data_IF_010168375678
#
_entry.id   IF_010168375678
#
_cell.length_a   1.000
_cell.length_b   1.000
_cell.length_c   1.000
_cell.angle_alpha   90.00
_cell.angle_beta   90.00
_cell.angle_gamma   90.00
#
_symmetry.space_group_name_H-M   'P 1'
#
loop_
_entity.id
_entity.type
_entity.pdbx_description
1 polymer ?
#
# COMPACT_ATOMS: atom_id res chain seq x y z
N UNK A 1 -2.42 -16.24 -8.21
CA UNK A 1 -1.08 -16.23 -7.81
C UNK A 1 -0.70 -15.03 -9.13
N UNK A 2 0.06 -14.18 -8.61
CA UNK A 2 0.62 -12.82 -9.63
C UNK A 2 1.92 -13.62 -10.07
N UNK A 3 2.41 -13.37 -11.59
CA UNK A 3 3.21 -12.98 -11.95
C UNK A 3 3.64 -12.10 -12.42
N UNK A 4 5.04 -11.62 -12.01
CA UNK A 4 6.24 -10.71 -12.84
C UNK A 4 6.98 -11.35 -13.87
N UNK A 5 7.02 -10.72 -14.76
CA UNK A 5 7.25 -11.80 -15.85
C UNK A 5 7.74 -13.28 -15.76
N UNK A 6 8.28 -13.90 -15.98
CA UNK A 6 8.19 -15.08 -15.67
C UNK A 6 8.40 -15.79 -14.22
N UNK A 7 8.06 -15.22 -13.25
CA UNK A 7 8.54 -15.34 -11.49
C UNK A 7 7.16 -15.71 -10.51
N UNK A 8 7.13 -16.28 -10.32
CA UNK A 8 5.58 -15.54 -9.57
C UNK A 8 6.11 -14.80 -7.87
N UNK A 9 5.13 -14.39 -7.45
CA UNK A 9 5.55 -13.76 -6.28
C UNK A 9 5.13 -14.82 -5.35
N UNK A 10 6.10 -15.75 -4.34
CA UNK A 10 5.92 -16.26 -3.79
C UNK A 10 4.83 -16.22 -2.21
N UNK A 11 4.07 -17.33 -2.45
CA UNK A 11 3.02 -17.29 -0.81
C UNK A 11 3.78 -17.74 0.01
N UNK A 12 4.17 -17.06 0.51
CA UNK A 12 5.43 -17.10 1.87
C UNK A 12 4.44 -16.24 3.05
N UNK A 13 5.50 -16.40 4.31
CA UNK A 13 5.20 -15.74 5.55
C UNK A 13 5.52 -14.36 5.45
N UNK A 14 6.84 -14.70 4.61
CA UNK A 14 7.12 -13.11 4.39
C UNK A 14 6.22 -11.81 3.69
N UNK A 15 5.55 -13.00 2.63
CA UNK A 15 4.73 -11.73 1.85
C UNK A 15 3.41 -11.66 2.54
N UNK A 16 3.04 -12.68 3.67
CA UNK A 16 1.96 -12.16 4.09
C UNK A 16 1.97 -11.16 4.99
N UNK A 17 3.28 -10.98 5.71
CA UNK A 17 3.87 -10.29 6.49
C UNK A 17 3.83 -8.82 5.86
N UNK A 18 4.68 -8.64 5.00
CA UNK A 18 4.27 -7.05 4.31
C UNK A 18 3.24 -6.87 4.27
N UNK A 19 2.25 -7.39 3.13
CA UNK A 19 0.86 -6.88 2.93
C UNK A 19 -0.09 -6.87 4.37
N UNK A 20 0.36 -7.18 5.46
CA UNK A 20 -0.33 -7.27 6.73
C UNK A 20 0.09 -6.18 7.79
N UNK A 21 1.21 -5.38 7.58
CA UNK A 21 1.95 -4.47 8.12
C UNK A 21 1.29 -3.59 7.13
N UNK A 22 1.55 -3.82 5.59
CA UNK A 22 0.79 -2.38 4.87
C UNK A 22 -0.35 -2.22 5.10
N UNK A 23 -1.32 -3.51 5.19
CA UNK A 23 -2.79 -3.05 5.71
C UNK A 23 -2.63 -2.21 6.65
N UNK A 24 -2.22 -2.80 8.20
CA UNK A 24 -2.00 -2.22 9.13
C UNK A 24 -2.10 -0.61 9.44
N UNK A 25 -0.87 -0.17 8.30
CA UNK A 25 -0.57 1.59 8.78
C UNK A 25 -1.88 2.28 8.08
N UNK A 26 -2.09 1.58 6.79
CA UNK A 26 -3.10 2.25 6.32
C UNK A 26 -4.27 2.42 6.74
N UNK A 27 -4.49 1.25 7.85
CA UNK A 27 -6.29 1.42 8.47
C UNK A 27 -5.71 2.38 9.55
N UNK A 28 -4.69 2.79 10.04
CA UNK A 28 -4.72 3.21 11.23
C UNK A 28 -4.33 5.23 10.82
N UNK A 29 -4.07 4.96 9.39
CA UNK A 29 -4.01 6.23 8.83
C UNK A 29 -5.39 6.72 8.89
N UNK A 30 -6.26 5.98 7.92
CA UNK A 30 -7.42 5.70 8.17
C UNK A 30 -8.31 6.21 9.46
N UNK A 31 -8.07 5.90 9.82
CA UNK A 31 -8.58 6.23 11.62
C UNK A 31 -7.86 7.34 11.99
N UNK A 32 -6.97 7.67 12.13
CA UNK A 32 -6.20 9.37 12.22
C UNK A 32 -7.02 10.55 11.49
N UNK A 33 -7.37 10.03 10.03
CA UNK A 33 -8.05 11.15 9.04
C UNK A 33 -9.60 10.96 9.59
N UNK A 34 -10.14 9.99 10.38
CA UNK A 34 -11.31 10.27 11.07
C UNK A 34 -11.79 11.48 12.33
N UNK A 35 -10.59 11.46 12.75
CA UNK A 35 -10.30 12.16 14.19
C UNK A 35 -10.90 13.41 13.69
N UNK A 36 -11.53 14.00 14.93
CA UNK A 36 -12.04 15.62 14.74
C UNK A 36 -10.70 16.75 14.48
N UNK A 37 -10.76 17.50 13.89
CA UNK A 37 -9.39 18.31 13.99
C UNK A 37 -9.15 18.75 15.33
N UNK A 38 -9.90 19.59 16.39
CA UNK A 38 -9.52 19.14 17.51
C UNK A 38 -8.81 18.37 18.15
N UNK A 39 -9.39 17.21 18.06
CA UNK A 39 -8.89 16.45 18.97
C UNK A 39 -7.40 16.08 18.44
N UNK A 40 -7.14 15.78 16.74
CA UNK A 40 -5.67 16.09 16.27
C UNK A 40 -4.93 16.86 16.71
N UNK A 41 -5.23 18.21 16.89
CA UNK A 41 -4.49 19.43 17.35
C UNK A 41 -4.04 18.93 19.17
N UNK A 42 -4.70 18.47 19.79
CA UNK A 42 -4.60 18.15 21.38
C UNK A 42 -3.53 17.57 21.83
N UNK A 43 -3.28 16.36 21.26
CA UNK A 43 -2.11 15.68 20.95
C UNK A 43 -0.67 15.89 20.56
N UNK A 44 -0.71 17.16 20.00
CA UNK A 44 0.77 18.02 19.14
C UNK A 44 1.08 18.91 20.18
N UNK A 45 2.41 18.47 20.88
CA UNK A 45 3.45 19.54 21.46
C UNK A 45 3.61 20.57 20.72
N UNK A 46 3.45 22.40 21.69
CA UNK A 46 4.10 23.58 20.30
C UNK A 46 5.07 23.59 19.26
N UNK A 47 5.86 22.38 19.00
CA UNK A 47 7.39 22.14 18.25
C UNK A 47 6.55 21.40 17.00
N UNK A 48 5.65 19.88 17.38
CA UNK A 48 4.76 19.00 16.62
C UNK A 48 3.78 19.68 15.52
N UNK A 49 3.22 21.00 16.50
CA UNK A 49 2.67 21.62 15.49
C UNK A 49 3.20 22.77 14.24
N UNK A 50 4.31 23.14 14.55
CA UNK A 50 4.70 23.84 13.27
C UNK A 50 5.89 22.80 12.43
N UNK A 51 5.73 20.92 13.10
CA UNK A 51 6.31 20.68 11.78
C UNK A 51 4.79 19.49 11.26
N UNK A 52 3.88 19.81 11.80
CA UNK A 52 2.71 19.32 11.22
C UNK A 52 1.72 20.09 9.97
N UNK A 53 1.89 21.51 9.97
CA UNK A 53 1.79 22.58 9.34
C UNK A 53 2.82 22.23 8.11
N UNK A 54 4.00 21.75 8.10
CA UNK A 54 4.72 21.59 7.17
C UNK A 54 4.84 20.44 6.37
N UNK A 55 4.42 19.23 7.05
CA UNK A 55 4.28 18.27 6.78
C UNK A 55 2.67 17.86 6.07
N UNK A 56 2.73 18.61 5.59
CA UNK A 56 1.36 18.44 4.43
C UNK A 56 0.28 17.41 4.85
N UNK A 57 -0.63 17.39 5.76
CA UNK A 57 -1.62 15.90 6.54
C UNK A 57 -2.23 14.78 5.06
N UNK A 58 -1.60 15.22 3.86
CA UNK A 58 -2.50 14.70 2.55
C UNK A 58 -1.22 13.21 2.42
N UNK A 59 -0.89 12.73 3.10
CA UNK A 59 0.20 11.46 2.61
C UNK A 59 0.30 10.40 3.73
N UNK A 60 -0.69 9.62 3.55
CA UNK A 60 -0.52 8.87 4.92
C UNK A 60 -0.87 7.04 4.08
N UNK A 61 -0.45 5.95 4.63
CA UNK A 61 -0.51 4.72 4.22
C UNK A 61 0.43 4.17 3.47
N UNK A 62 0.74 2.97 3.40
CA UNK A 62 1.73 2.19 2.47
C UNK A 62 1.67 2.60 1.11
N UNK A 63 1.37 3.32 0.10
CA UNK A 63 1.38 3.68 -1.08
C UNK A 63 2.63 5.09 -0.83
N UNK A 64 2.75 6.02 0.15
CA UNK A 64 3.85 6.83 0.28
C UNK A 64 4.77 6.91 0.10
N UNK A 65 5.39 5.05 -0.12
CA UNK A 65 6.91 4.84 -0.66
C UNK A 65 6.85 5.11 -2.21
N UNK A 66 5.67 4.95 -2.48
CA UNK A 66 5.78 5.52 -4.32
C UNK A 66 5.53 7.16 -4.10
N UNK A 67 6.05 8.04 -4.43
CA UNK A 67 6.02 9.54 -4.58
C UNK A 67 4.63 9.70 -5.26
N UNK A 68 4.72 9.50 -6.58
CA UNK A 68 3.61 9.85 -7.45
C UNK A 68 2.25 9.24 -6.74
N UNK A 69 2.19 7.99 -5.78
CA UNK A 69 0.70 7.38 -5.46
C UNK A 69 0.73 7.99 -4.06
N UNK A 70 1.58 8.83 -3.36
CA UNK A 70 1.16 9.15 -1.83
C UNK A 70 -0.10 9.89 -1.71
N UNK A 71 -0.49 10.39 -2.81
CA UNK A 71 -1.54 11.52 -2.94
C UNK A 71 -2.87 10.54 -2.83
N UNK A 72 -2.85 9.31 -3.43
CA UNK A 72 -3.81 8.49 -3.55
C UNK A 72 -4.70 7.97 -1.89
N UNK A 73 -6.11 7.78 -1.67
CA UNK A 73 -6.90 8.00 -0.89
C UNK A 73 -6.62 6.90 0.43
N UNK A 74 -6.31 6.83 1.13
CA UNK A 74 -6.33 5.40 2.30
C UNK A 74 -7.48 4.44 1.83
N UNK A 75 -8.57 4.71 1.88
CA UNK A 75 -9.75 3.61 1.63
C UNK A 75 -9.20 3.32 -0.20
N UNK A 76 -9.07 4.00 -1.23
CA UNK A 76 -8.68 2.93 -2.20
C UNK A 76 -6.80 2.30 -2.09
N UNK A 77 -6.07 3.03 -1.09
CA UNK A 77 -5.06 2.03 -0.72
C UNK A 77 -5.22 0.63 -0.53
N UNK A 78 -6.06 0.47 0.57
CA UNK A 78 -6.90 -0.79 1.22
C UNK A 78 -7.53 -1.44 0.32
N UNK A 79 -8.53 -0.97 -0.60
CA UNK A 79 -9.05 -1.60 -1.89
C UNK A 79 -8.01 -2.19 -3.07
N UNK A 80 -7.10 -1.33 -3.56
CA UNK A 80 -5.90 -1.68 -4.01
C UNK A 80 -5.25 -3.12 -3.41
N UNK A 81 -4.45 -3.04 -2.04
CA UNK A 81 -4.24 -3.77 -1.49
C UNK A 81 -4.82 -5.24 -1.34
N UNK A 82 -6.32 -5.00 -1.33
CA UNK A 82 -6.74 -6.17 -1.17
C UNK A 82 -7.46 -6.76 -2.23
N UNK A 83 -7.56 -6.14 -3.50
CA UNK A 83 -7.63 -6.74 -5.02
C UNK A 83 -6.30 -7.85 -5.76
N UNK A 84 -5.01 -6.77 -4.90
CA UNK A 84 -3.60 -7.43 -5.05
C UNK A 84 -3.62 -8.78 -4.29
N UNK A 85 -4.02 -9.05 -2.79
CA UNK A 85 -3.64 -10.11 -2.14
C UNK A 85 -4.85 -11.00 -2.64
N UNK A 86 -6.45 -10.94 -2.99
CA UNK A 86 -6.80 -11.65 -3.39
C UNK A 86 -6.06 -12.45 -4.97
N UNK A 87 -5.74 -11.81 -5.65
CA UNK A 87 -4.83 -12.39 -7.01
C UNK A 87 -3.44 -12.94 -6.37
N UNK A 88 -2.80 -12.85 -5.62
CA UNK A 88 -2.08 -12.94 -5.22
C UNK A 88 -2.25 -15.01 -5.07
N UNK A 89 -3.67 -14.96 -3.81
CA UNK A 89 -3.82 -16.08 -3.22
C UNK A 89 -4.72 -17.08 -4.20
N UNK A 90 -4.92 -16.44 -5.55
CA UNK A 90 -5.57 -17.27 -6.18
C UNK A 90 -5.25 -18.01 -6.79
N UNK A 91 -5.48 -19.35 -7.48
CA UNK A 91 -5.39 -20.47 -8.53
C UNK A 91 -4.55 -19.83 -9.40
N UNK A 92 -5.86 -18.92 -9.91
CA UNK A 92 -5.60 -18.46 -10.89
C UNK A 92 -4.25 -17.31 -11.12
N UNK A 93 -3.65 -18.01 -12.53
CA UNK A 93 -2.48 -17.06 -12.63
C UNK A 93 -2.92 -15.63 -12.98
N UNK A 94 -2.68 -14.65 -12.35
CA UNK A 94 -2.86 -13.43 -13.27
C UNK A 94 -1.09 -12.70 -13.66
N UNK A 95 -1.26 -12.01 -14.67
CA UNK A 95 -0.14 -11.20 -15.06
C UNK A 95 -0.06 -10.00 -14.48
N UNK A 96 1.37 -9.50 -13.52
CA UNK A 96 1.53 -8.34 -12.64
C UNK A 96 1.90 -7.57 -13.77
N UNK A 97 0.51 -6.23 -13.71
CA UNK A 97 0.81 -4.74 -14.33
C UNK A 97 1.93 -3.70 -13.33
N UNK A 98 2.00 -2.67 -14.05
CA UNK A 98 2.93 -1.56 -13.22
C UNK A 98 2.12 -1.35 -12.09
N UNK A 99 1.16 -1.15 -12.21
CA UNK A 99 0.37 -1.13 -10.97
C UNK A 99 0.98 -2.32 -9.51
N UNK A 100 0.84 -3.38 -10.02
CA UNK A 100 1.19 -4.56 -9.12
C UNK A 100 2.66 -4.47 -8.72
N UNK A 101 3.52 -3.91 -9.79
CA UNK A 101 4.72 -4.02 -9.04
C UNK A 101 4.95 -2.41 -8.20
N UNK A 102 3.80 -1.44 -8.39
CA UNK A 102 4.37 -0.52 -7.31
C UNK A 102 3.74 -1.06 -5.89
N UNK A 103 2.34 -1.70 -6.34
CA UNK A 103 1.43 -1.99 -4.60
C UNK A 103 2.71 -3.14 -3.97
N UNK A 104 3.24 -3.55 -4.51
CA UNK A 104 4.65 -4.87 -4.15
C UNK A 104 5.47 -4.36 -3.60
N UNK A 105 6.19 -3.52 -4.15
CA UNK A 105 7.37 -2.63 -3.51
C UNK A 105 6.84 -1.51 -2.41
N UNK A 106 5.89 -0.49 -2.40
CA UNK A 106 5.18 -0.12 -1.29
C UNK A 106 4.76 -0.94 -0.38
N UNK A 107 4.34 -2.40 -0.58
CA UNK A 107 3.92 -2.91 0.57
C UNK A 107 5.51 -3.58 1.67
N UNK A 108 5.92 -3.82 0.80
CA UNK A 108 7.34 -4.46 1.39
C UNK A 108 8.35 -3.39 1.62
N UNK A 109 8.51 -2.41 1.17
CA UNK A 109 9.00 -1.02 1.70
C UNK A 109 8.35 -0.48 2.69
N UNK A 110 7.13 -0.26 3.09
CA UNK A 110 6.55 0.26 4.18
C UNK A 110 6.50 -0.99 5.22
N UNK A 111 6.46 -2.09 5.55
CA UNK A 111 7.12 -3.28 6.15
C UNK A 111 8.39 -3.10 6.55
N UNK A 112 9.19 -3.18 5.53
CA UNK A 112 10.82 -2.87 5.89
C UNK A 112 11.28 -1.51 6.97
N UNK A 113 10.33 -0.64 6.48
CA UNK A 113 10.60 0.89 7.34
C UNK A 113 10.24 0.45 8.51
N UNK A 114 8.78 0.01 8.85
CA UNK A 114 8.58 -0.46 10.18
C UNK A 114 9.31 -1.57 11.35
N UNK A 115 9.60 -2.37 10.66
CA UNK A 115 10.98 -3.08 10.98
C UNK A 115 11.91 -2.44 11.49
N UNK A 116 12.65 -1.60 11.08
CA UNK A 116 13.74 -0.86 11.15
C UNK A 116 13.08 0.33 12.42
N UNK A 117 12.30 0.69 11.92
CA UNK A 117 11.95 1.92 13.31
C UNK A 117 11.24 1.72 14.30
N UNK A 118 10.41 0.95 14.43
CA UNK A 118 9.57 0.47 15.30
C UNK A 118 9.20 -0.98 15.33
N UNK A 119 10.59 -1.79 15.61
CA UNK A 119 10.26 -3.21 15.72
C UNK A 119 8.88 -3.84 16.87
N UNK A 120 8.82 -3.25 17.84
CA UNK A 120 8.01 -3.32 19.03
C UNK A 120 6.51 -3.18 18.40
N UNK A 121 6.40 -2.32 17.75
CA UNK A 121 4.94 -2.41 17.10
C UNK A 121 4.62 -3.64 16.10
N UNK A 122 5.45 -4.06 15.58
CA UNK A 122 5.05 -5.06 14.45
C UNK A 122 4.13 -6.37 15.31
N UNK A 123 4.47 -7.10 16.58
CA UNK A 123 3.62 -7.69 16.99
C UNK A 123 2.52 -7.54 17.49
N UNK A 124 2.00 -6.32 17.57
CA UNK A 124 0.95 -5.80 17.74
C UNK A 124 -0.46 -5.66 16.68
N UNK A 125 0.42 -4.72 15.43
CA UNK A 125 0.31 -5.14 14.11
C UNK A 125 -0.45 -6.72 13.54
N UNK A 126 0.46 -7.66 13.92
CA UNK A 126 0.12 -9.27 13.87
C UNK A 126 -0.89 -10.03 14.58
N UNK A 127 -1.12 -9.29 15.57
CA UNK A 127 -2.28 -9.97 16.98
C UNK A 127 -3.57 -9.85 16.01
N UNK A 128 -4.12 -11.16 16.41
CA UNK A 128 -5.66 -11.24 15.75
C UNK A 128 -5.89 -11.86 14.24
N UNK A 129 -5.01 -11.83 13.39
CA UNK A 129 -4.68 -11.95 12.39
C UNK A 129 -5.12 -14.28 12.11
N UNK A 130 -5.15 -14.63 10.68
CA UNK A 130 -5.30 -15.74 10.69
C UNK A 130 -4.43 -16.46 11.11
N UNK A 131 -2.71 -16.01 10.88
CA UNK A 131 -1.51 -16.79 10.98
C UNK A 131 -1.31 -16.79 12.26
N UNK A 132 -0.85 -17.47 13.10
CA UNK A 132 0.14 -17.41 14.16
C UNK A 132 1.49 -17.11 14.03
N UNK A 133 1.85 -15.68 14.03
CA UNK A 133 3.18 -16.00 13.10
C UNK A 133 4.34 -15.12 14.43
N UNK A 134 4.81 -16.33 15.21
CA UNK A 134 5.87 -15.54 15.93
C UNK A 134 7.31 -15.81 15.23
N UNK A 135 7.91 -14.72 14.71
CA UNK A 135 8.89 -14.42 14.25
C UNK A 135 9.80 -13.41 15.17
N UNK A 136 11.10 -14.03 15.41
CA UNK A 136 12.29 -12.82 15.91
C UNK A 136 11.95 -11.62 14.89
N UNK A 137 12.06 -10.74 15.14
CA UNK A 137 11.90 -9.42 14.64
C UNK A 137 13.52 -8.95 14.88
N UNK A 138 14.54 -9.52 13.99
CA UNK A 138 15.50 -9.19 13.80
C UNK A 138 16.06 -7.98 12.57
N UNK A 139 17.04 -7.45 12.57
CA UNK A 139 17.54 -6.19 11.67
C UNK A 139 17.80 -6.92 10.51
N UNK A 140 17.68 -8.71 10.42
CA UNK A 140 17.77 -9.04 8.45
C UNK A 140 16.18 -9.05 8.24
N UNK A 141 15.42 -9.45 9.05
CA UNK A 141 13.94 -9.39 8.99
C UNK A 141 13.55 -7.96 7.32
N UNK A 142 13.99 -7.22 7.82
CA UNK A 142 13.55 -6.09 6.60
C UNK A 142 14.05 -6.49 5.41
N UNK A 143 15.32 -6.66 5.44
CA UNK A 143 16.71 -7.24 4.15
C UNK A 143 15.42 -8.39 3.56
N UNK A 144 15.23 -9.47 4.25
CA UNK A 144 14.54 -10.26 3.71
C UNK A 144 13.03 -10.00 3.05
N UNK A 145 12.51 -9.34 3.73
CA UNK A 145 11.24 -8.68 3.13
C UNK A 145 11.40 -7.62 1.87
N UNK A 146 12.71 -6.98 2.10
CA UNK A 146 12.69 -6.29 0.48
C UNK A 146 13.21 -7.23 -0.92
N UNK A 147 14.06 -8.49 -0.34
CA UNK A 147 14.14 -9.34 -1.20
C UNK A 147 13.21 -9.77 -2.07
N UNK A 148 11.93 -9.93 -1.60
CA UNK A 148 10.52 -10.53 -2.19
C UNK A 148 10.07 -9.72 -3.73
N UNK A 149 10.30 -8.38 -3.71
CA UNK A 149 10.45 -7.18 -4.48
C UNK A 149 11.60 -7.10 -5.65
N UNK A 150 13.11 -7.35 -4.81
CA UNK A 150 13.95 -7.52 -5.90
C UNK A 150 14.93 -8.56 -6.57
N UNK A 151 13.88 -9.73 -6.06
CA UNK A 151 14.18 -11.35 -6.62
C UNK A 151 13.03 -11.62 -7.78
N UNK A 152 11.90 -10.66 -7.86
CA UNK A 152 11.16 -10.84 -9.63
C UNK A 152 11.49 -9.79 -9.98
N UNK A 153 11.40 -9.53 -11.27
CA UNK A 153 11.83 -9.01 -12.82
C UNK A 153 10.83 -7.76 -12.53
N UNK A 154 11.49 -6.60 -12.46
CA UNK A 154 10.48 -5.33 -11.94
C UNK A 154 12.18 -3.87 -12.84
N UNK A 155 10.96 -3.40 -13.37
CA UNK A 155 12.57 -2.25 -14.27
C UNK A 155 11.90 -1.22 -12.92
N UNK A 156 11.15 -0.42 -12.06
CA UNK A 156 11.30 0.32 -11.48
C UNK A 156 10.41 1.30 -11.50
N UNK A 157 9.94 1.23 -13.00
CA UNK A 157 9.18 2.45 -14.05
C UNK A 157 8.14 3.36 -13.21
N UNK A 158 7.34 2.20 -11.92
CA UNK A 158 6.98 3.25 -11.35
C UNK A 158 7.29 4.26 -10.44
N UNK A 159 8.48 4.22 -10.13
CA UNK A 159 9.18 5.16 -9.20
C UNK A 159 9.40 6.45 -10.13
N UNK A 160 9.49 6.53 -11.20
CA UNK A 160 10.13 7.35 -12.14
C UNK A 160 8.82 8.03 -12.87
N UNK A 161 7.08 7.52 -12.84
CA UNK A 161 6.26 8.23 -13.03
C UNK A 161 5.91 9.90 -12.51
N UNK A 162 6.06 10.19 -11.44
CA UNK A 162 5.79 11.20 -11.14
C UNK A 162 6.99 12.41 -11.78
N UNK A 163 8.34 11.92 -12.44
CA UNK A 163 8.47 13.27 -13.40
C UNK A 163 7.32 13.64 -14.82
N UNK A 164 6.54 12.70 -15.13
CA UNK A 164 5.37 13.20 -15.94
C UNK A 164 4.18 14.25 -15.86
N UNK A 165 4.07 14.46 -14.24
CA UNK A 165 2.85 14.79 -14.17
C UNK A 165 2.40 16.54 -14.34
N UNK A 166 4.03 17.85 -14.42
CA UNK A 166 4.41 18.64 -15.05
C UNK A 166 4.22 18.86 -15.98
N UNK A 167 3.87 17.48 -17.51
CA UNK A 167 4.38 17.61 -18.60
C UNK A 167 3.05 17.88 -19.31
N UNK A 168 2.95 18.54 -20.06
CA UNK A 168 1.87 18.85 -20.98
C UNK A 168 1.77 17.31 -22.09
N UNK A 169 0.46 16.56 -21.99
CA UNK A 169 0.07 15.15 -22.62
C UNK A 169 0.60 14.99 -23.80
N UNK A 170 0.95 15.80 -24.90
CA UNK A 170 1.14 15.70 -26.06
C UNK A 170 2.87 15.21 -25.99
N UNK A 171 3.57 15.84 -25.01
CA UNK A 171 5.08 16.07 -24.45
C UNK A 171 5.42 14.85 -23.81
N UNK A 172 4.48 14.98 -22.67
CA UNK A 172 4.45 13.43 -22.15
C UNK A 172 4.10 12.37 -22.59
N UNK A 173 3.33 12.06 -24.07
CA UNK A 173 3.24 10.65 -24.93
C UNK A 173 4.62 10.29 -25.18
N UNK A 174 5.34 11.12 -26.11
CA UNK A 174 6.68 11.38 -26.42
C UNK A 174 7.49 10.99 -25.52
N UNK A 175 8.12 11.43 -24.39
CA UNK A 175 8.35 11.20 -23.12
C UNK A 175 8.30 9.94 -22.88
N UNK A 176 7.09 9.10 -22.35
CA UNK A 176 6.91 8.00 -21.93
C UNK A 176 7.39 6.26 -23.09
N UNK A 177 7.38 7.20 -24.33
CA UNK A 177 7.81 6.62 -25.66
C UNK A 177 9.24 6.56 -25.49
N UNK A 178 10.10 7.47 -25.34
CA UNK A 178 11.41 7.26 -25.37
C UNK A 178 12.06 6.92 -24.26
N UNK A 179 11.49 6.72 -23.27
CA UNK A 179 11.96 5.95 -21.39
C UNK A 179 10.86 4.42 -22.00
N UNK A 180 10.69 3.94 -23.04
CA UNK A 180 9.54 2.63 -23.14
C UNK A 180 8.79 2.46 -21.99
N UNK A 181 8.21 3.33 -21.35
CA UNK A 181 6.69 3.30 -21.26
C UNK A 181 5.91 3.38 -22.27
N UNK A 182 4.49 1.95 -21.77
CA UNK A 182 3.78 1.59 -22.32
C UNK A 182 2.74 2.28 -21.53
N UNK A 183 2.06 3.39 -22.59
CA UNK A 183 0.65 4.46 -22.47
C UNK A 183 -0.67 3.89 -21.13
N UNK A 184 -0.74 2.63 -21.78
CA UNK A 184 -1.80 2.10 -20.89
C UNK A 184 -1.14 2.10 -19.33
N UNK A 185 0.00 0.95 -19.42
CA UNK A 185 0.36 0.84 -17.77
C UNK A 185 0.02 1.89 -17.13
N UNK A 186 0.69 3.07 -17.78
CA UNK A 186 1.13 3.90 -16.53
C UNK A 186 -0.55 4.81 -16.98
N UNK A 187 -1.90 4.87 -17.70
CA UNK A 187 -2.37 5.51 -17.29
C UNK A 187 -3.94 5.09 -16.02
N UNK A 188 -3.52 3.80 -16.20
CA UNK A 188 -4.05 3.48 -14.50
C UNK A 188 -3.48 3.45 -13.43
N UNK A 189 -2.35 4.35 -13.65
CA UNK A 189 -1.75 4.75 -12.12
C UNK A 189 -2.17 6.26 -11.85
N UNK A 190 -2.44 6.87 -13.27
CA UNK A 190 -2.69 8.27 -13.59
C UNK A 190 -4.27 8.27 -12.97
N UNK A 191 -5.02 7.17 -13.44
CA UNK A 191 -6.63 7.19 -12.89
C UNK A 191 -6.92 7.05 -11.54
N UNK A 192 -5.94 6.45 -10.62
CA UNK A 192 -6.04 6.03 -9.06
C UNK A 192 -6.10 7.29 -8.17
N UNK A 193 -5.31 8.38 -8.77
CA UNK A 193 -4.95 10.07 -8.41
C UNK A 193 -6.59 10.60 -8.21
N UNK A 194 -7.37 10.58 -9.16
CA UNK A 194 -9.16 10.71 -9.62
C UNK A 194 -9.95 9.94 -8.36
N UNK A 195 -9.24 8.79 -8.18
CA UNK A 195 -10.12 7.60 -7.82
C UNK A 195 -10.61 8.30 -6.01
N UNK A 196 -11.83 7.97 -5.81
CA UNK A 196 -12.98 8.05 -4.42
C UNK A 196 -13.17 6.62 -3.35
N UNK A 197 -13.81 5.97 -4.75
CA UNK A 197 -14.65 4.89 -4.19
C UNK A 197 -14.06 3.49 -4.52
N UNK A 198 -14.15 2.74 -3.42
CA UNK A 198 -13.83 1.53 -3.55
C UNK A 198 -14.57 0.28 -4.59
N UNK A 199 -13.82 -0.84 -4.39
CA UNK A 199 -14.89 -1.93 -5.43
C UNK A 199 -15.61 -2.42 -4.88
N UNK A 200 -16.80 -2.70 -5.13
CA UNK A 200 -17.84 -3.89 -4.35
C UNK A 200 -16.79 -5.01 -4.01
N UNK A 201 -17.26 -5.78 -2.54
CA UNK A 201 -16.91 -7.13 -2.00
C UNK A 201 -15.45 -6.26 -1.47
N UNK A 202 -14.95 -5.87 -1.54
CA UNK A 202 -14.05 -5.44 -1.09
C UNK A 202 -13.44 -6.79 0.43
N UNK A 203 -14.23 -6.50 1.05
CA UNK A 203 -14.26 -7.32 1.97
C UNK A 203 -13.95 -9.08 1.93
N UNK A 204 -14.46 -9.80 1.44
CA UNK A 204 -14.66 -11.28 0.53
C UNK A 204 -12.72 -10.94 -0.36
N UNK A 205 -12.17 -9.91 -0.84
CA UNK A 205 -11.09 -9.85 -1.31
C UNK A 205 -9.65 -9.52 -0.22
N UNK A 206 -10.54 -9.95 1.06
CA UNK A 206 -9.63 -10.30 2.08
C UNK A 206 -9.27 -11.42 3.22
N UNK A 207 -9.71 -12.43 2.39
CA UNK A 207 -9.80 -13.87 3.50
C UNK A 207 -8.45 -14.31 3.08
N UNK A 208 -7.69 -14.55 4.12
CA UNK A 208 -6.08 -15.13 4.51
C UNK A 208 -5.58 -13.72 5.00
N UNK A 209 -5.54 -12.51 4.57
CA UNK A 209 -5.44 -11.09 4.66
C UNK A 209 -5.70 -10.81 6.16
N UNK A 210 -6.58 -11.35 6.59
CA UNK A 210 -7.90 -10.59 7.83
C UNK A 210 -8.48 -11.85 8.50
N UNK A 211 -8.69 -11.97 9.66
CA UNK A 211 -9.67 -12.45 10.65
C UNK A 211 -10.94 -11.90 10.40
N UNK A 212 -12.11 -13.30 10.53
CA UNK A 212 -13.45 -12.61 9.99
C UNK A 212 -13.71 -11.35 11.05
N UNK A 213 -13.61 -11.60 12.37
CA UNK A 213 -13.24 -10.24 13.17
C UNK A 213 -12.92 -9.06 12.89
N UNK A 214 -11.73 -8.80 12.21
CA UNK A 214 -11.18 -7.55 11.79
C UNK A 214 -12.07 -6.96 10.41
N UNK A 215 -12.27 -8.21 9.83
CA UNK A 215 -13.13 -7.92 8.73
C UNK A 215 -14.64 -7.40 9.11
N UNK A 216 -15.60 -7.82 10.01
CA UNK A 216 -16.37 -7.25 10.61
C UNK A 216 -16.38 -5.76 11.14
N UNK A 217 -15.02 -5.79 11.76
CA UNK A 217 -14.78 -4.41 12.68
C UNK A 217 -14.19 -3.24 11.37
N UNK A 218 -13.41 -3.54 10.17
CA UNK A 218 -13.25 -2.57 9.04
C UNK A 218 -14.76 -2.19 8.41
N UNK A 219 -15.97 -3.23 8.53
CA UNK A 219 -16.76 -2.81 7.62
C UNK A 219 -17.22 -1.43 8.10
N UNK A 220 -17.47 -1.27 9.76
CA UNK A 220 -17.85 -0.32 10.12
C UNK A 220 -17.19 0.93 10.51
N UNK A 221 -16.04 0.98 9.72
CA UNK A 221 -15.05 2.00 9.94
C UNK A 221 -15.18 2.75 8.85
N UNK A 222 -15.49 2.03 7.79
CA UNK A 222 -15.89 2.19 5.92
C UNK A 222 -17.28 2.68 6.23
N UNK A 223 -17.88 2.39 6.31
CA UNK A 223 -19.28 2.64 6.20
C UNK A 223 -19.41 3.76 7.12
N UNK A 224 -18.62 4.12 7.65
CA UNK A 224 -18.63 5.71 8.54
C UNK A 224 -18.02 6.79 7.19
N UNK A 225 -17.09 6.35 6.38
CA UNK A 225 -16.75 6.93 5.40
C UNK A 225 -17.22 7.46 4.28
N UNK A 226 -17.97 6.27 3.71
CA UNK A 226 -18.49 6.58 2.42
C UNK A 226 -19.85 6.24 2.12
N UNK A 227 -20.29 7.36 3.23
CA UNK A 227 -21.60 7.92 3.12
C UNK A 227 -21.19 9.41 2.34
N UNK A 228 -21.79 8.91 1.13
CA UNK A 228 -22.21 9.93 0.32
C UNK A 228 -24.24 9.76 0.14
#
# INVERSE_FOLDING_TARGET
>A
MLKFGEKLLPSSCLSYLAFRLAWRQTVEALIYQQQPLEDRYQTLSGEDFLAFEKKKPTTSGFLCEVPFLSEVAPQVQLDLLSNFWSRHISLASYRASLLDEAILYAACESAASLLEHDPHAVPLHLKGGPLDVTFPVDESLSAEIRKLYLDLPSEGDYLLIGQFLDVPPEECRKLKKKFGLRSIETEELFDLLGRWTIQPAMNDRLAGLLSPHEISRLRKILDRHIRI
#
